data_IF_478096461073
#
_entry.id   IF_478096461073
#
_cell.length_a   1.000
_cell.length_b   1.000
_cell.length_c   1.000
_cell.angle_alpha   90.00
_cell.angle_beta   90.00
_cell.angle_gamma   90.00
#
_symmetry.space_group_name_H-M   'P 1'
#
loop_
_entity.id
_entity.type
_entity.pdbx_description
1 polymer ?
#
# COMPACT_ATOMS: atom_id res chain seq x y z
N UNK A 1 10.47 2.43 13.94
CA UNK A 1 9.26 2.51 14.66
C UNK A 1 8.94 1.43 15.01
N UNK A 2 8.52 0.56 16.30
CA UNK A 2 7.96 -0.75 16.26
C UNK A 2 6.30 -0.91 16.43
N UNK A 3 5.50 -1.66 16.24
CA UNK A 3 4.15 -1.99 16.02
C UNK A 3 3.80 -1.02 15.64
N UNK A 4 3.98 -0.46 14.35
CA UNK A 4 3.43 0.11 13.63
C UNK A 4 2.45 -0.14 12.55
N UNK A 5 1.48 0.44 12.75
CA UNK A 5 -0.07 -0.55 11.48
C UNK A 5 -0.14 0.51 10.27
N UNK A 6 0.47 0.13 9.07
CA UNK A 6 0.64 0.86 8.61
C UNK A 6 0.18 0.33 6.85
N UNK A 7 -0.56 0.86 5.77
CA UNK A 7 -0.56 0.49 4.72
C UNK A 7 -0.18 1.19 3.42
N UNK A 8 0.38 0.19 3.03
CA UNK A 8 1.28 0.39 1.54
C UNK A 8 0.79 0.47 0.06
N UNK A 9 1.55 1.62 -0.29
CA UNK A 9 0.55 1.70 -1.45
C UNK A 9 1.57 0.85 -2.39
N UNK A 10 1.09 0.40 -3.72
CA UNK A 10 1.37 -0.42 -4.56
C UNK A 10 2.88 -0.31 -5.35
N UNK A 11 3.55 0.99 -5.39
CA UNK A 11 4.51 1.41 -5.40
C UNK A 11 5.83 1.01 -5.33
N UNK A 12 5.68 0.94 -3.39
CA UNK A 12 6.53 0.51 -2.36
C UNK A 12 6.95 -1.10 -2.79
N UNK A 13 5.86 -2.21 -3.16
CA UNK A 13 6.28 -3.54 -3.77
C UNK A 13 6.59 -3.78 -4.90
N UNK A 14 6.49 -2.37 -6.10
CA UNK A 14 7.13 -2.44 -6.94
C UNK A 14 8.53 -1.69 -7.33
N UNK A 15 8.65 -1.17 -6.43
CA UNK A 15 10.05 -0.46 -5.93
C UNK A 15 11.01 -1.77 -5.67
N UNK A 16 10.64 -2.55 -4.84
CA UNK A 16 11.41 -3.64 -4.35
C UNK A 16 11.36 -4.93 -5.47
N UNK A 17 10.61 -5.10 -6.04
CA UNK A 17 10.12 -5.79 -6.91
C UNK A 17 11.17 -5.49 -8.04
N UNK A 18 10.91 -4.38 -8.85
CA UNK A 18 11.17 -4.47 -10.28
C UNK A 18 12.71 -3.40 -10.10
N UNK A 19 13.50 -3.45 -8.54
CA UNK A 19 14.05 -3.03 -8.15
C UNK A 19 14.38 -1.60 -8.64
N UNK A 20 13.91 -0.87 -8.46
CA UNK A 20 13.93 0.19 -9.05
C UNK A 20 14.64 1.90 -8.10
N UNK A 21 15.43 2.17 -8.86
CA UNK A 21 16.93 3.33 -7.70
C UNK A 21 16.01 4.40 -7.80
N UNK A 22 16.49 5.26 -6.77
CA UNK A 22 16.65 4.55 -5.89
C UNK A 22 15.81 4.32 -4.69
N UNK A 23 14.67 3.97 -5.03
CA UNK A 23 13.64 3.62 -4.23
C UNK A 23 14.04 2.32 -3.65
N UNK A 24 14.70 1.34 -3.84
CA UNK A 24 14.30 0.07 -3.86
C UNK A 24 14.54 -0.48 -2.42
N UNK A 25 16.02 0.23 -1.75
CA UNK A 25 16.76 0.19 -0.29
C UNK A 25 15.51 0.20 0.57
N UNK A 26 14.83 1.43 0.51
CA UNK A 26 13.52 1.62 1.14
C UNK A 26 12.35 0.73 1.53
N UNK A 27 12.42 0.21 0.38
CA UNK A 27 11.14 -0.14 -0.04
C UNK A 27 11.32 -1.62 0.82
N UNK A 28 12.73 -2.12 0.30
CA UNK A 28 12.91 -3.57 1.06
C UNK A 28 12.74 -3.05 2.47
N UNK A 29 12.88 -1.85 3.34
CA UNK A 29 13.45 -2.22 4.93
C UNK A 29 12.48 -1.94 5.66
N UNK A 30 10.86 -1.27 4.56
CA UNK A 30 10.16 -1.01 5.44
C UNK A 30 8.80 -2.65 4.99
N UNK A 31 8.80 -2.76 3.85
CA UNK A 31 8.45 -4.48 3.75
C UNK A 31 9.27 -5.44 5.15
N UNK A 32 10.47 -5.83 4.65
CA UNK A 32 11.30 -6.33 5.63
C UNK A 32 10.64 -6.42 7.35
N UNK A 33 10.15 -5.11 7.42
CA UNK A 33 9.85 -5.12 8.71
C UNK A 33 8.76 -6.11 9.36
N UNK A 34 7.90 -5.49 8.22
CA UNK A 34 5.98 -6.08 8.17
C UNK A 34 6.33 -7.91 7.96
N UNK A 35 7.42 -8.28 7.25
CA UNK A 35 7.57 -9.42 7.21
C UNK A 35 8.26 -10.33 8.87
N UNK A 36 9.13 -9.09 9.22
CA UNK A 36 9.26 -10.00 10.65
C UNK A 36 8.70 -9.48 11.54
N UNK A 37 7.44 -9.04 11.43
CA UNK A 37 6.56 -8.70 12.73
C UNK A 37 6.89 -7.40 13.49
N UNK A 38 7.61 -6.32 13.67
CA UNK A 38 8.50 -5.66 13.60
C UNK A 38 7.34 -3.96 13.22
N UNK A 39 6.46 -4.14 12.15
CA UNK A 39 5.18 -3.68 12.03
C UNK A 39 4.30 -4.26 11.43
N UNK A 40 3.32 -3.34 11.56
CA UNK A 40 2.31 -4.60 10.80
C UNK A 40 1.73 -4.04 9.56
N UNK A 41 2.14 -4.72 8.95
CA UNK A 41 1.53 -4.20 7.35
C UNK A 41 0.51 -4.54 6.78
N UNK A 42 -0.49 -3.87 5.65
CA UNK A 42 -1.82 -4.11 5.21
C UNK A 42 -1.60 -3.51 3.68
N UNK A 43 -2.30 -3.89 2.98
CA UNK A 43 -2.58 -3.61 1.56
C UNK A 43 -4.07 -3.83 1.31
N UNK A 44 -4.85 -2.47 0.56
CA UNK A 44 -5.97 -2.77 -0.29
C UNK A 44 -5.73 -4.43 -1.18
N UNK A 45 -7.25 -4.70 -1.30
CA UNK A 45 -7.16 -6.26 -1.95
C UNK A 45 -6.73 -5.51 -3.36
N UNK A 46 -7.95 -4.56 -3.75
CA UNK A 46 -7.32 -4.03 -5.14
C UNK A 46 -5.53 -3.55 -5.22
N UNK A 47 -4.88 -3.42 -4.88
CA UNK A 47 -3.47 -3.40 -4.61
C UNK A 47 -3.07 -5.06 -5.23
N UNK A 48 -3.59 -5.96 -4.92
CA UNK A 48 -3.16 -7.11 -5.01
C UNK A 48 -2.87 -7.38 -6.33
N UNK A 49 -4.45 -7.61 -7.09
CA UNK A 49 -4.55 -7.46 -8.30
C UNK A 49 -4.43 -6.49 -9.03
N UNK A 50 -4.07 -5.40 -9.02
CA UNK A 50 -3.41 -4.14 -9.70
C UNK A 50 -1.43 -4.51 -9.81
N UNK A 51 -1.14 -5.61 -8.77
CA UNK A 51 0.00 -5.75 -8.72
C UNK A 51 0.74 -6.89 -9.77
N UNK A 52 -0.48 -8.33 -9.80
CA UNK A 52 -0.27 -9.10 -10.72
C UNK A 52 -0.56 -8.49 -12.18
N UNK A 53 -1.50 -7.56 -12.42
CA UNK A 53 -1.67 -7.40 -13.67
C UNK A 53 -0.25 -6.22 -14.49
N UNK A 54 0.53 -5.28 -13.39
CA UNK A 54 0.93 -4.41 -13.64
C UNK A 54 2.80 -5.49 -14.03
N UNK A 55 2.82 -6.37 -13.33
CA UNK A 55 3.75 -7.42 -13.41
C UNK A 55 3.86 -8.64 -14.59
N UNK A 56 3.10 -8.60 -15.45
CA UNK A 56 2.53 -9.49 -16.85
C UNK A 56 3.78 -8.99 -17.62
N UNK A 57 4.00 -8.42 -17.81
CA UNK A 57 5.55 -8.69 -18.42
C UNK A 57 6.83 -8.58 -18.05
N UNK A 58 6.87 -8.97 -16.93
CA UNK A 58 8.55 -8.99 -16.11
C UNK A 58 8.34 -10.63 -15.45
N UNK A 59 6.94 -11.03 -15.39
CA UNK A 59 7.11 -12.00 -14.24
C UNK A 59 5.88 -13.44 -14.99
N UNK A 60 6.55 -14.87 -14.63
CA UNK A 60 5.17 -15.71 -15.40
C UNK A 60 3.78 -15.66 -14.49
N UNK A 61 3.30 -16.44 -15.06
CA UNK A 61 1.56 -16.70 -14.19
C UNK A 61 1.95 -16.94 -12.72
N UNK A 62 3.05 -17.97 -12.70
CA UNK A 62 3.57 -18.58 -11.43
C UNK A 62 3.94 -18.09 -10.10
N UNK A 63 4.94 -17.39 -10.96
CA UNK A 63 5.88 -16.14 -10.20
C UNK A 63 4.76 -15.08 -9.52
N UNK A 64 3.57 -14.59 -10.20
CA UNK A 64 2.95 -13.28 -9.58
C UNK A 64 1.92 -14.02 -8.91
N UNK A 65 1.45 -15.02 -8.83
CA UNK A 65 0.83 -16.34 -7.71
C UNK A 65 1.45 -16.10 -6.88
N UNK A 66 2.69 -16.22 -6.53
CA UNK A 66 3.47 -16.84 -5.53
C UNK A 66 3.69 -15.45 -4.57
N UNK A 67 4.10 -14.40 -5.51
CA UNK A 67 4.14 -13.06 -4.82
C UNK A 67 2.99 -12.77 -3.97
N UNK A 68 1.55 -12.85 -4.96
CA UNK A 68 0.74 -12.52 -3.84
C UNK A 68 0.07 -13.63 -2.78
N UNK A 69 0.66 -14.88 -2.97
CA UNK A 69 0.56 -15.70 -1.72
C UNK A 69 1.46 -15.33 -0.64
N UNK A 70 2.39 -14.83 -0.67
CA UNK A 70 3.14 -14.07 0.08
C UNK A 70 3.06 -13.06 0.93
N UNK A 71 2.30 -12.26 0.01
CA UNK A 71 1.85 -10.95 0.45
C UNK A 71 0.61 -11.45 1.72
N UNK A 72 -0.44 -11.91 0.78
CA UNK A 72 -1.61 -12.42 2.16
C UNK A 72 -0.75 -13.25 3.05
N UNK A 73 0.18 -14.12 3.09
CA UNK A 73 0.96 -14.49 4.44
C UNK A 73 1.37 -13.61 5.12
N UNK A 74 2.03 -12.42 5.00
CA UNK A 74 2.84 -11.53 5.60
C UNK A 74 1.99 -10.00 5.87
N UNK A 75 0.99 -10.15 5.44
CA UNK A 75 0.55 -9.03 5.72
C UNK A 75 -1.61 -9.30 5.67
N UNK A 76 -1.85 -8.01 6.46
CA UNK A 76 -3.27 -7.70 6.17
C UNK A 76 -3.92 -7.17 4.80
N UNK A 77 -5.01 -8.01 4.62
CA UNK A 77 -5.37 -7.76 2.99
C UNK A 77 -6.85 -6.80 3.57
N UNK A 78 -6.98 -6.08 3.34
CA UNK A 78 -8.26 -4.89 3.68
C UNK A 78 -9.51 -5.00 2.47
N UNK A 79 -10.35 -5.78 2.46
CA UNK A 79 -11.36 -5.40 1.59
C UNK A 79 -12.05 -4.54 1.41
N UNK A 80 -12.30 -3.86 0.06
CA UNK A 80 -13.24 -2.65 -0.09
C UNK A 80 -14.49 -3.04 -0.04
N UNK A 81 -15.20 -2.30 0.94
CA UNK A 81 -17.18 -2.29 0.80
C UNK A 81 -17.73 -1.28 -0.29
N UNK A 82 -19.07 -1.19 -0.47
CA UNK A 82 -19.60 -0.52 -1.51
C UNK A 82 -19.70 0.35 -0.55
N UNK A 83 -19.92 0.83 0.71
CA UNK A 83 -19.97 2.08 1.42
C UNK A 83 -18.42 2.63 1.14
N UNK A 84 -17.15 2.72 0.56
CA UNK A 84 -16.25 2.85 0.44
C UNK A 84 -16.56 4.21 -1.16
N UNK A 85 -17.16 3.14 -1.85
CA UNK A 85 -17.02 3.75 -3.33
C UNK A 85 -18.41 4.76 -3.61
N UNK A 86 -19.37 4.21 -2.42
CA UNK A 86 -20.37 5.53 -2.12
C UNK A 86 -19.43 6.87 -2.00
N UNK A 87 -18.96 6.40 -0.72
CA UNK A 87 -18.40 8.06 -0.15
C UNK A 87 -17.25 8.43 -0.91
N UNK A 88 -16.40 7.67 -1.62
CA UNK A 88 -15.69 8.73 -2.34
C UNK A 88 -15.98 9.64 -3.64
N UNK A 89 -16.93 8.90 -4.52
CA UNK A 89 -17.74 9.42 -5.61
C UNK A 89 -18.83 10.12 -5.16
N UNK A 90 -19.02 10.25 -4.19
CA UNK A 90 -20.13 11.16 -4.07
C UNK A 90 -19.28 12.45 -3.29
N UNK A 91 -18.14 12.52 -3.00
CA UNK A 91 -17.62 14.02 -2.04
C UNK A 91 -16.48 14.15 -2.90
N UNK A 92 -16.80 15.82 -3.41
CA UNK A 92 -16.03 16.34 -4.11
C UNK A 92 -14.57 16.75 -4.22
N UNK A 93 -13.92 16.25 -2.60
CA UNK A 93 -12.81 16.65 -2.16
C UNK A 93 -11.73 15.94 -2.74
N UNK A 94 -12.31 14.24 -3.19
CA UNK A 94 -11.21 13.01 -3.79
C UNK A 94 -11.80 13.19 -5.01
N UNK A 95 -10.60 13.43 -6.13
CA UNK A 95 -10.48 13.08 -7.70
C UNK A 95 -10.04 11.91 -7.56
N UNK A 96 -9.10 11.19 -7.29
CA UNK A 96 -8.30 9.83 -7.62
C UNK A 96 -9.62 8.76 -6.75
N UNK A 97 -10.31 7.63 -7.31
CA UNK A 97 -10.65 6.48 -7.08
C UNK A 97 -9.85 5.71 -6.45
N UNK A 98 -8.81 5.16 -6.70
CA UNK A 98 -7.80 4.34 -6.30
C UNK A 98 -7.29 4.95 -4.79
N UNK A 99 -6.21 6.13 -4.69
CA UNK A 99 -6.33 6.55 -3.50
C UNK A 99 -7.19 6.78 -2.45
N UNK A 100 -8.64 7.20 -2.96
CA UNK A 100 -9.70 7.43 -2.21
C UNK A 100 -10.09 5.84 -1.02
N UNK A 101 -9.85 4.98 -2.22
CA UNK A 101 -10.07 3.80 -1.66
C UNK A 101 -8.99 3.12 -0.43
N UNK A 102 -7.67 3.34 -0.88
CA UNK A 102 -7.16 3.42 -0.11
C UNK A 102 -6.86 3.97 1.44
N UNK A 103 -7.29 5.57 0.99
CA UNK A 103 -7.69 6.10 2.22
C UNK A 103 -8.79 5.54 3.33
N UNK A 104 -9.89 4.89 2.82
CA UNK A 104 -11.17 4.47 3.50
C UNK A 104 -10.79 3.27 3.99
N UNK A 105 -9.52 2.59 3.31
CA UNK A 105 -8.96 1.16 3.78
C UNK A 105 -8.40 1.43 5.39
N UNK A 106 -7.44 2.41 4.82
CA UNK A 106 -6.84 2.61 6.08
C UNK A 106 -7.55 3.70 7.62
N UNK A 107 -8.38 4.42 6.98
CA UNK A 107 -9.73 4.65 8.38
C UNK A 107 -10.07 3.88 9.20
N UNK A 108 -10.62 3.08 8.05
CA UNK A 108 -11.47 1.38 8.45
C UNK A 108 -10.51 0.83 9.52
N UNK A 109 -9.31 0.70 9.17
CA UNK A 109 -8.96 0.10 10.31
C UNK A 109 -7.80 0.41 11.73
N UNK A 110 -8.49 2.04 11.17
CA UNK A 110 -7.38 2.94 12.37
C UNK A 110 -5.68 2.78 12.44
N UNK A 111 -5.58 2.52 10.76
CA UNK A 111 -3.63 2.39 10.71
C UNK A 111 -3.15 3.84 11.00
N UNK A 112 -1.81 3.77 11.47
CA UNK A 112 -1.04 4.50 11.77
C UNK A 112 -0.69 5.85 10.55
N UNK A 113 -0.31 4.77 9.57
CA UNK A 113 0.02 6.00 8.60
C UNK A 113 -0.22 5.32 7.03
N UNK A 114 -0.59 5.58 5.76
CA UNK A 114 -0.41 5.25 4.36
C UNK A 114 1.40 5.60 4.04
N UNK A 115 2.21 4.45 3.41
CA UNK A 115 3.32 4.69 3.06
C UNK A 115 3.10 4.82 1.50
N UNK A 116 3.78 5.76 0.96
CA UNK A 116 3.22 6.23 -0.57
C UNK A 116 4.52 6.99 -0.82
N UNK A 117 5.22 6.85 -1.94
CA UNK A 117 5.43 8.06 -2.84
C UNK A 117 5.48 8.97 -3.11
N UNK A 118 3.98 8.75 -3.69
CA UNK A 118 3.11 9.84 -4.49
C UNK A 118 2.14 10.59 -3.72
N UNK A 119 2.30 10.96 -2.36
CA UNK A 119 2.06 11.31 -1.40
C UNK A 119 1.12 13.30 -1.66
N UNK A 120 1.52 13.47 -2.84
CA UNK A 120 1.04 14.97 -2.90
C UNK A 120 0.04 15.25 -4.40
N UNK A 121 -0.39 14.31 -5.12
CA UNK A 121 -1.29 14.01 -6.24
C UNK A 121 -2.46 13.34 -5.64
N UNK A 122 -2.87 12.49 -5.04
CA UNK A 122 -4.16 11.34 -4.99
C UNK A 122 -4.61 11.43 -3.61
N UNK A 123 -3.56 11.76 -2.68
CA UNK A 123 -3.67 11.32 -0.93
C UNK A 123 -4.27 12.88 -0.42
N UNK A 124 -5.14 13.86 -1.29
CA UNK A 124 -5.30 14.95 -0.70
C UNK A 124 -6.37 14.57 0.48
N UNK A 125 -6.63 15.78 1.97
CA UNK A 125 -7.43 15.61 2.81
C UNK A 125 -7.94 14.13 3.36
N UNK A 126 -6.80 13.45 3.51
CA UNK A 126 -7.02 12.17 4.16
C UNK A 126 -6.98 12.18 5.91
N UNK A 127 -7.66 11.97 6.23
CA UNK A 127 -7.86 11.54 7.92
C UNK A 127 -6.03 10.80 8.16
N UNK A 128 -6.07 9.85 7.53
CA UNK A 128 -4.64 9.15 7.89
C UNK A 128 -4.04 9.76 7.36
N UNK A 129 -2.90 10.06 8.23
CA UNK A 129 -1.21 10.43 7.85
C UNK A 129 -0.83 9.69 7.05
N UNK A 130 -0.17 11.13 5.64
CA UNK A 130 0.74 10.45 4.25
C UNK A 130 1.54 10.49 4.44
N UNK A 131 2.73 9.57 4.54
CA UNK A 131 4.15 10.00 4.40
C UNK A 131 4.80 8.81 3.67
N UNK A 132 6.04 9.38 2.88
CA UNK A 132 6.90 9.22 2.06
C UNK A 132 7.85 7.69 3.12
N UNK A 133 8.21 6.52 2.22
CA UNK A 133 9.20 5.48 2.68
C UNK A 133 10.17 6.13 3.54
N UNK A 134 11.04 7.09 3.09
CA UNK A 134 12.37 8.11 3.67
C UNK A 134 11.80 8.56 5.11
N UNK A 135 10.26 9.17 4.91
CA UNK A 135 9.97 9.91 6.33
C UNK A 135 9.80 8.86 7.09
N UNK A 136 9.38 7.63 6.72
CA UNK A 136 8.58 6.56 7.83
C UNK A 136 10.27 6.57 8.14
N UNK A 137 10.88 6.03 7.44
CA UNK A 137 12.41 4.99 8.35
C UNK A 137 13.29 6.17 9.08
N UNK A 138 12.72 7.57 9.28
CA UNK A 138 13.54 8.54 10.23
C UNK A 138 12.76 8.77 11.58
N UNK A 139 11.97 8.02 11.48
CA UNK A 139 10.94 8.04 12.75
C UNK A 139 11.45 7.17 13.88
#
# INVERSE_FOLDING_TARGET
MKNTHILLDTNIVLDLVQKREPYSENASKIINSCVTGENIGYFSAHSLSDLFFILRKDKTVQERKELILNLCKFFTIISEREDFFVSICTNSDWDDLEDGLQIKCAESEHLDYIITRDKENGFKNSPVRIISPEEFLKL
#
